data_IF_460353235260
#
_entry.id   IF_460353235260
#
_cell.length_a   1.000
_cell.length_b   1.000
_cell.length_c   1.000
_cell.angle_alpha   90.00
_cell.angle_beta   90.00
_cell.angle_gamma   90.00
#
_symmetry.space_group_name_H-M   'P 1'
#
loop_
_entity.id
_entity.type
_entity.pdbx_description
1 polymer ?
#
# COMPACT_ATOMS: atom_id res chain seq x y z
N UNK A 1 -0.10 -24.95 -6.03
CA UNK A 1 -0.74 -25.75 -4.92
C UNK A 1 -2.66 -25.22 -5.50
N UNK A 2 -3.12 -26.61 -6.13
CA UNK A 2 -4.78 -26.58 -6.30
C UNK A 2 -5.70 -25.66 -5.93
N UNK A 3 -5.97 -24.02 -6.27
CA UNK A 3 -6.88 -23.24 -6.50
C UNK A 3 -7.80 -23.89 -5.74
N UNK A 4 -8.10 -24.89 -4.72
CA UNK A 4 -9.20 -25.63 -3.83
C UNK A 4 -10.20 -25.44 -2.94
N UNK A 5 -9.35 -24.43 -1.50
CA UNK A 5 -10.19 -23.67 -1.21
C UNK A 5 -10.64 -22.20 -0.88
N UNK A 6 -10.88 -20.92 -1.77
CA UNK A 6 -11.37 -19.85 -0.97
C UNK A 6 -11.91 -19.92 -0.18
N UNK A 7 -12.29 -19.89 1.05
CA UNK A 7 -12.06 -20.00 2.31
C UNK A 7 -13.44 -18.92 3.06
N UNK A 8 -14.43 -18.64 3.66
CA UNK A 8 -14.94 -17.44 3.63
C UNK A 8 -14.39 -17.28 5.32
N UNK A 9 -14.06 -17.96 5.93
CA UNK A 9 -13.74 -17.80 7.53
C UNK A 9 -15.06 -17.73 8.02
N UNK A 10 -14.55 -18.16 9.21
CA UNK A 10 -15.58 -18.18 10.66
C UNK A 10 -15.55 -17.31 11.72
N UNK A 11 -16.97 -16.33 12.51
CA UNK A 11 -16.33 -15.17 12.94
C UNK A 11 -15.73 -15.12 13.97
N UNK A 12 -16.15 -17.11 14.79
CA UNK A 12 -15.92 -16.75 15.66
C UNK A 12 -13.94 -16.99 15.96
N UNK A 13 -13.60 -17.37 15.00
CA UNK A 13 -12.19 -17.64 14.67
C UNK A 13 -11.44 -16.46 13.94
N UNK A 14 -12.00 -15.52 13.47
CA UNK A 14 -11.77 -14.64 12.46
C UNK A 14 -11.67 -13.16 13.18
N UNK A 15 -13.08 -13.01 14.26
CA UNK A 15 -13.73 -11.62 14.38
C UNK A 15 -12.87 -11.40 15.69
N UNK A 16 -13.58 -12.58 16.30
CA UNK A 16 -13.03 -12.75 17.84
C UNK A 16 -11.93 -12.95 18.60
N UNK A 17 -11.38 -13.78 17.52
CA UNK A 17 -10.14 -14.62 18.24
C UNK A 17 -8.72 -13.55 18.47
N UNK A 18 -8.18 -13.55 19.33
CA UNK A 18 -6.91 -12.63 19.67
C UNK A 18 -6.24 -12.88 18.74
N UNK A 19 -6.01 -13.88 18.11
CA UNK A 19 -4.56 -14.26 17.00
C UNK A 19 -5.28 -13.50 15.82
N UNK A 20 -6.32 -13.05 15.59
CA UNK A 20 -7.00 -12.16 14.13
C UNK A 20 -6.67 -10.85 14.40
N UNK A 21 -7.06 -10.66 15.77
CA UNK A 21 -7.00 -8.99 16.37
C UNK A 21 -5.70 -8.99 16.72
N UNK A 22 -4.74 -9.57 16.83
CA UNK A 22 -3.41 -9.17 16.90
C UNK A 22 -2.89 -8.89 15.22
N UNK A 23 -3.07 -9.65 14.20
CA UNK A 23 -2.87 -9.44 13.10
C UNK A 23 -3.54 -8.47 12.37
N UNK A 24 -4.73 -7.92 12.77
CA UNK A 24 -5.60 -6.41 12.40
C UNK A 24 -3.92 -5.66 12.57
N UNK A 25 -4.21 -5.37 13.65
CA UNK A 25 -3.15 -4.42 14.62
C UNK A 25 -2.14 -4.26 13.97
N UNK A 26 -1.51 -5.54 13.80
CA UNK A 26 -0.29 -5.52 13.12
C UNK A 26 -0.03 -4.76 11.70
N UNK A 27 -1.49 -5.03 10.99
CA UNK A 27 -1.23 -4.68 9.51
C UNK A 27 -1.63 -3.02 9.67
N UNK A 28 -2.26 -2.59 10.95
CA UNK A 28 -2.75 -1.30 11.62
C UNK A 28 -1.66 -0.54 11.31
N UNK A 29 -0.82 -1.34 12.11
CA UNK A 29 1.07 -0.41 12.58
C UNK A 29 1.58 -0.12 11.41
N UNK A 30 1.80 -1.43 10.49
CA UNK A 30 2.33 -1.94 9.51
C UNK A 30 1.96 -0.38 8.26
N UNK A 31 1.08 -0.74 8.32
CA UNK A 31 0.56 0.31 7.28
C UNK A 31 0.57 1.71 7.37
N UNK A 32 0.65 2.35 8.84
CA UNK A 32 0.47 3.50 9.34
C UNK A 32 2.37 4.00 9.01
N UNK A 33 2.91 2.90 9.59
CA UNK A 33 4.52 2.75 9.38
C UNK A 33 4.70 3.14 7.96
N UNK A 34 4.67 2.64 7.11
CA UNK A 34 4.54 2.69 5.64
C UNK A 34 3.94 3.68 5.19
N UNK A 35 2.82 4.19 5.15
CA UNK A 35 2.21 5.79 4.57
C UNK A 35 2.73 6.58 5.28
N UNK A 36 3.12 7.14 6.19
CA UNK A 36 3.87 7.93 6.89
C UNK A 36 5.01 8.65 6.46
N UNK A 37 5.86 7.67 6.28
CA UNK A 37 7.34 7.54 5.71
C UNK A 37 6.91 7.52 4.51
N UNK A 38 6.42 7.04 3.56
CA UNK A 38 6.23 7.27 1.84
C UNK A 38 5.35 8.83 1.90
N UNK A 39 4.22 8.92 2.26
CA UNK A 39 3.50 10.53 2.14
C UNK A 39 4.37 11.34 2.85
N UNK A 40 5.02 11.50 4.00
CA UNK A 40 5.88 12.49 4.37
C UNK A 40 6.80 12.70 3.60
N UNK A 41 7.41 11.78 3.15
CA UNK A 41 8.47 12.18 1.75
C UNK A 41 8.40 12.98 0.61
N UNK A 42 6.98 13.25 0.67
CA UNK A 42 6.28 14.32 -0.64
C UNK A 42 6.55 15.26 0.42
N UNK A 43 6.04 15.64 1.26
CA UNK A 43 5.63 17.09 1.79
C UNK A 43 6.82 17.49 2.77
N UNK A 44 7.77 16.55 3.07
CA UNK A 44 9.25 17.03 2.97
C UNK A 44 10.05 17.67 1.74
N UNK A 45 9.57 16.89 0.90
CA UNK A 45 10.48 17.63 -0.61
C UNK A 45 9.63 18.66 -0.87
N UNK A 46 8.38 18.77 -0.44
CA UNK A 46 7.50 20.41 -0.78
C UNK A 46 7.85 21.17 0.08
N UNK A 47 8.38 21.06 0.99
CA UNK A 47 8.60 21.69 1.96
C UNK A 47 10.25 22.61 1.98
N UNK A 48 11.16 21.61 1.59
CA UNK A 48 12.34 22.13 0.79
C UNK A 48 12.73 22.75 -0.30
N UNK A 49 11.47 22.62 -1.31
CA UNK A 49 11.72 23.17 -2.44
C UNK A 49 10.13 24.37 -2.51
N UNK A 50 9.81 24.96 -1.28
CA UNK A 50 9.12 25.93 -1.39
C UNK A 50 7.54 25.72 -2.34
N UNK A 51 7.20 24.50 -2.49
CA UNK A 51 5.92 23.95 -3.29
C UNK A 51 6.72 23.78 -4.62
N UNK A 52 8.06 23.77 -4.68
CA UNK A 52 8.45 23.89 -6.62
C UNK A 52 7.70 22.64 -7.20
N UNK A 53 7.83 22.68 -8.63
CA UNK A 53 7.59 21.41 -9.36
C UNK A 53 7.96 19.93 -9.19
N UNK A 54 7.29 19.42 -9.21
CA UNK A 54 8.02 17.68 -9.46
C UNK A 54 9.26 18.17 -10.13
N UNK A 55 10.29 17.05 -9.85
CA UNK A 55 11.96 16.91 -10.29
C UNK A 55 12.19 15.63 -9.70
N UNK A 56 13.15 15.42 -10.52
CA UNK A 56 13.56 13.73 -10.23
C UNK A 56 14.47 13.63 -9.19
N UNK A 57 14.90 14.55 -8.47
CA UNK A 57 15.27 14.62 -6.97
C UNK A 57 13.71 14.09 -5.94
N UNK A 58 12.91 15.13 -6.32
CA UNK A 58 11.61 14.59 -5.75
C UNK A 58 11.19 13.06 -5.78
N UNK A 59 11.29 12.56 -7.07
CA UNK A 59 10.82 11.01 -7.94
C UNK A 59 11.49 10.22 -7.12
N UNK A 60 12.97 10.02 -6.86
CA UNK A 60 13.93 9.52 -6.45
C UNK A 60 13.81 9.54 -4.67
N UNK A 61 12.94 10.64 -3.99
CA UNK A 61 13.25 10.83 -2.63
C UNK A 61 12.06 9.89 -2.22
N UNK A 62 10.57 9.96 -3.05
CA UNK A 62 9.14 9.34 -2.85
C UNK A 62 9.76 7.71 -3.06
N UNK A 63 10.52 7.43 -4.14
CA UNK A 63 10.61 6.01 -4.69
C UNK A 63 11.45 5.38 -3.43
N UNK A 64 12.64 5.98 -2.88
CA UNK A 64 13.06 5.33 -2.03
C UNK A 64 12.32 5.61 -0.30
N UNK A 65 11.96 6.49 -0.29
CA UNK A 65 11.04 6.18 1.28
C UNK A 65 9.81 5.43 0.95
N UNK A 66 8.73 5.28 0.43
CA UNK A 66 7.93 3.67 0.18
C UNK A 66 8.99 2.76 -0.09
N UNK A 67 9.54 2.70 -0.69
CA UNK A 67 10.39 1.24 -0.70
C UNK A 67 11.35 0.46 0.46
N UNK A 68 11.57 1.59 0.99
CA UNK A 68 12.56 0.99 2.67
C UNK A 68 11.12 1.57 3.89
N UNK A 69 10.23 2.05 4.00
CA UNK A 69 9.38 1.93 4.70
C UNK A 69 8.56 0.83 4.60
N UNK A 70 8.50 0.08 3.20
CA UNK A 70 7.31 -1.11 2.64
C UNK A 70 8.56 -2.10 3.53
N UNK A 71 9.89 -2.15 2.97
CA UNK A 71 10.91 -3.14 3.54
C UNK A 71 10.17 -3.47 5.00
N UNK A 72 10.71 -2.37 5.85
CA UNK A 72 10.46 -2.17 7.46
C UNK A 72 8.88 -2.52 7.57
N UNK A 73 7.76 -2.14 6.83
CA UNK A 73 6.63 -2.26 7.30
C UNK A 73 5.95 -4.19 7.20
N UNK A 74 6.62 -4.45 6.01
CA UNK A 74 6.65 -6.05 5.75
C UNK A 74 7.18 -6.95 6.89
N UNK A 75 8.64 -6.67 7.24
CA UNK A 75 9.10 -7.30 8.08
C UNK A 75 8.74 -7.41 9.31
N UNK A 76 8.34 -6.20 9.94
CA UNK A 76 7.93 -6.45 11.52
C UNK A 76 6.53 -6.96 11.55
N UNK A 77 5.45 -6.65 10.44
CA UNK A 77 4.19 -7.53 10.52
C UNK A 77 4.33 -8.97 9.60
N UNK A 78 5.34 -9.13 9.29
CA UNK A 78 5.82 -10.86 8.72
C UNK A 78 4.98 -11.67 9.11
N UNK A 79 5.72 -11.86 10.78
CA UNK A 79 5.38 -13.35 11.71
C UNK A 79 4.24 -12.99 12.64
N UNK A 80 3.11 -12.25 12.32
CA UNK A 80 2.05 -11.81 12.91
C UNK A 80 0.95 -11.42 12.09
N UNK A 81 0.90 -11.18 11.35
CA UNK A 81 0.07 -11.16 9.97
C UNK A 81 0.45 -11.11 8.48
N UNK A 82 1.56 -11.55 8.35
CA UNK A 82 1.66 -12.08 7.25
C UNK A 82 2.64 -10.31 6.24
N UNK A 83 2.32 -9.20 7.05
CA UNK A 83 2.97 -8.50 6.66
C UNK A 83 2.20 -7.48 5.10
N UNK A 84 1.16 -7.77 4.99
CA UNK A 84 0.41 -7.62 3.47
C UNK A 84 0.68 -5.93 3.41
N UNK A 85 -0.16 -4.84 4.25
CA UNK A 85 0.29 -3.62 4.37
C UNK A 85 -0.53 -2.89 3.51
N UNK A 86 -1.23 -3.66 2.42
CA UNK A 86 -1.80 -3.17 1.06
C UNK A 86 -2.81 -4.71 0.32
N UNK A 87 -4.59 -3.70 0.50
CA UNK A 87 -5.68 -4.15 0.35
C UNK A 87 -5.31 -5.16 -1.22
N UNK A 88 -4.20 -4.50 -2.31
CA UNK A 88 -4.45 -5.71 -4.10
C UNK A 88 -3.27 -6.68 -2.93
N UNK A 89 -2.86 -6.56 -2.07
CA UNK A 89 -1.80 -7.86 -1.26
C UNK A 89 -2.80 -8.89 -1.08
N UNK A 90 -3.74 -8.16 -0.34
CA UNK A 90 -4.49 -9.15 0.81
C UNK A 90 -5.76 -9.79 -0.45
N UNK A 91 -5.94 -8.84 -1.39
CA UNK A 91 -7.02 -9.39 -2.49
C UNK A 91 -6.15 -10.81 -3.54
N UNK A 92 -5.07 -10.23 -3.75
CA UNK A 92 -4.41 -11.69 -4.04
C UNK A 92 -3.99 -12.77 -3.29
N UNK A 93 -3.71 -12.38 -1.78
CA UNK A 93 -3.60 -13.48 -1.17
C UNK A 93 -4.83 -14.37 -0.92
N UNK A 94 -6.08 -13.63 -1.09
CA UNK A 94 -7.37 -14.19 -1.19
C UNK A 94 -8.06 -15.28 -2.21
N UNK A 95 -7.62 -14.61 -3.22
CA UNK A 95 -7.95 -15.40 -4.57
C UNK A 95 -6.88 -16.19 -4.87
N UNK A 96 -5.97 -16.76 -3.95
CA UNK A 96 -4.84 -17.78 -4.30
C UNK A 96 -5.38 -18.72 -3.25
N UNK A 97 -6.05 -18.39 -2.14
CA UNK A 97 -6.60 -19.51 -1.20
C UNK A 97 -5.74 -19.00 0.23
N UNK A 98 -4.71 -18.00 0.47
CA UNK A 98 -3.85 -18.10 1.36
C UNK A 98 -4.28 -17.38 2.81
N UNK A 99 -5.42 -16.67 3.10
CA UNK A 99 -6.19 -15.73 3.37
C UNK A 99 -8.11 -16.00 3.29
N UNK A 100 -8.22 -15.64 4.51
CA UNK A 100 -9.85 -16.23 4.42
C UNK A 100 -10.46 -14.69 3.85
N UNK A 101 -12.04 -14.44 3.58
CA UNK A 101 -12.17 -13.55 3.04
C UNK A 101 -12.86 -12.44 4.49
N UNK A 102 -13.43 -13.25 5.59
CA UNK A 102 -13.30 -12.43 6.44
C UNK A 102 -12.05 -12.02 7.35
N UNK A 103 -11.39 -12.71 7.47
CA UNK A 103 -9.67 -12.24 7.82
C UNK A 103 -8.86 -10.95 6.78
N UNK A 104 -9.16 -11.27 5.61
CA UNK A 104 -9.16 -9.92 4.21
C UNK A 104 -9.76 -9.00 4.11
N UNK A 105 -11.21 -8.62 4.98
CA UNK A 105 -11.71 -7.46 5.43
C UNK A 105 -11.22 -6.92 6.58
N UNK A 106 -10.71 -7.71 7.30
CA UNK A 106 -10.59 -6.95 8.66
C UNK A 106 -9.06 -6.88 8.28
N UNK A 107 -8.58 -6.77 7.54
CA UNK A 107 -7.08 -6.58 7.29
C UNK A 107 -7.32 -5.32 6.43
N UNK A 108 -8.35 -5.28 5.41
CA UNK A 108 -8.30 -4.23 4.83
C UNK A 108 -8.80 -2.44 5.56
N UNK A 109 -9.95 -3.17 6.64
CA UNK A 109 -9.98 -2.32 7.41
C UNK A 109 -9.36 -1.78 8.42
N UNK A 110 -8.17 -2.46 8.65
CA UNK A 110 -7.23 -2.17 9.50
C UNK A 110 -6.17 -1.43 8.93
N UNK A 111 -5.82 -1.65 7.69
CA UNK A 111 -4.76 -1.06 6.72
C UNK A 111 -5.39 0.54 6.15
N UNK A 112 -6.79 0.62 5.61
CA UNK A 112 -7.18 1.88 5.49
C UNK A 112 -7.31 2.93 6.62
N UNK A 113 -7.85 2.36 7.59
CA UNK A 113 -7.55 3.05 9.20
C UNK A 113 -6.23 3.47 9.30
N UNK A 114 -5.04 2.38 9.18
CA UNK A 114 -3.34 2.67 9.22
C UNK A 114 -2.98 4.03 8.41
N UNK A 115 -3.58 4.34 7.59
CA UNK A 115 -3.22 4.97 6.15
C UNK A 115 -3.87 6.19 6.45
N UNK A 116 -5.07 6.67 6.88
CA UNK A 116 -6.36 7.47 7.34
C UNK A 116 -5.34 8.68 8.81
N UNK A 117 -5.34 7.25 9.09
CA UNK A 117 -4.55 7.88 10.82
C UNK A 117 -2.91 8.76 10.60
N UNK A 118 -2.34 7.86 9.62
CA UNK A 118 -0.61 8.19 9.20
C UNK A 118 -1.07 9.98 8.04
N UNK A 119 -1.83 9.98 7.31
CA UNK A 119 -2.24 11.22 6.93
C UNK A 119 -2.45 11.75 7.85
N UNK A 120 -3.36 11.89 8.80
CA UNK A 120 -3.85 12.64 9.95
C UNK A 120 -2.71 13.27 10.89
N UNK A 121 -1.73 12.35 11.27
CA UNK A 121 -0.81 12.97 11.67
C UNK A 121 0.44 13.01 11.03
N UNK A 122 0.51 12.92 10.16
CA UNK A 122 1.30 14.15 8.66
C UNK A 122 0.55 15.72 9.15
N UNK A 123 -0.94 15.62 8.82
CA UNK A 123 -1.35 16.77 8.57
C UNK A 123 -1.05 17.45 10.36
N UNK A 124 -1.26 17.08 11.03
CA UNK A 124 -0.86 17.71 12.95
C UNK A 124 0.63 17.92 12.67
N UNK A 125 1.69 17.04 12.36
CA UNK A 125 3.09 17.16 12.39
C UNK A 125 3.75 18.23 11.31
N UNK A 126 2.88 18.92 10.25
CA UNK A 126 3.66 19.45 9.47
C UNK A 126 2.51 21.20 9.62
N UNK A 127 2.16 21.37 10.40
CA UNK A 127 1.06 22.63 10.61
C UNK A 127 0.59 23.40 9.65
N UNK A 128 -0.27 21.44 8.88
CA UNK A 128 -1.91 21.39 8.64
C UNK A 128 -1.40 21.38 6.84
N UNK A 129 -0.36 21.01 6.57
CA UNK A 129 0.26 20.90 5.30
C UNK A 129 -1.16 19.36 4.82
N UNK A 130 -1.80 18.97 3.76
CA UNK A 130 -2.47 18.11 3.39
C UNK A 130 -1.24 17.27 2.62
N UNK A 131 -1.40 16.24 2.43
CA UNK A 131 -1.11 15.12 1.19
C UNK A 131 -1.72 15.32 0.13
N UNK A 132 -1.46 15.41 -1.21
CA UNK A 132 -2.17 15.43 -2.31
C UNK A 132 -2.44 13.84 -2.61
N UNK A 133 -3.59 13.61 -2.83
CA UNK A 133 -4.07 12.15 -3.62
C UNK A 133 -3.13 11.86 -4.78
N UNK A 134 -3.44 10.42 -4.88
CA UNK A 134 -2.58 10.01 -6.67
C UNK A 134 -3.38 10.55 -7.46
N UNK A 135 -3.17 11.41 -8.52
CA UNK A 135 -3.46 11.71 -9.51
C UNK A 135 -3.17 11.43 -10.71
N UNK A 136 -3.64 11.26 -12.27
CA UNK A 136 -3.09 11.23 -13.37
C UNK A 136 -2.66 12.24 -13.72
N UNK A 137 -1.55 12.60 -14.29
CA UNK A 137 -0.47 13.57 -14.66
C UNK A 137 -1.48 14.18 -15.60
N UNK A 138 -1.21 15.61 -16.78
CA UNK A 138 -1.77 16.02 -17.07
C UNK A 138 -1.21 15.58 -18.71
N UNK A 139 -2.14 15.08 -19.82
CA UNK A 139 -1.69 14.69 -20.85
C UNK A 139 -1.80 12.90 -20.76
N UNK A 140 -1.99 12.53 -19.87
CA UNK A 140 -2.00 10.55 -19.46
C UNK A 140 -3.20 10.38 -19.44
N UNK A 141 -3.64 9.45 -20.15
CA UNK A 141 -5.38 8.69 -20.49
C UNK A 141 -5.47 7.91 -19.27
N UNK A 142 -6.08 8.16 -18.86
CA UNK A 142 -7.33 7.01 -18.20
C UNK A 142 -6.52 5.52 -18.56
N UNK A 143 -6.96 5.18 -19.70
CA UNK A 143 -7.01 3.40 -20.11
C UNK A 143 -5.18 3.02 -19.98
N UNK A 144 -4.46 4.45 -20.33
CA UNK A 144 -2.51 4.21 -20.13
C UNK A 144 -2.66 4.27 -18.51
N UNK A 145 -2.96 5.22 -17.83
CA UNK A 145 -3.08 5.34 -15.93
C UNK A 145 -3.37 3.63 -15.77
N UNK A 146 -4.57 3.57 -15.77
CA UNK A 146 -5.11 1.67 -15.70
C UNK A 146 -4.07 0.87 -15.64
N UNK A 147 -3.50 0.59 -17.71
CA UNK A 147 -2.36 0.06 -17.23
C UNK A 147 -1.09 -0.13 -16.93
N UNK A 148 -0.63 0.83 -16.07
CA UNK A 148 0.35 1.14 -15.54
C UNK A 148 -0.40 0.37 -14.12
N UNK A 149 -1.12 0.57 -13.46
CA UNK A 149 -1.14 0.74 -12.18
C UNK A 149 -1.51 -1.15 -11.75
N UNK A 150 -2.40 -1.62 -13.30
CA UNK A 150 -2.62 -2.94 -13.21
C UNK A 150 -0.95 -4.14 -13.59
N UNK A 151 0.31 -3.59 -14.11
CA UNK A 151 1.17 -4.27 -14.31
C UNK A 151 2.38 -4.14 -12.89
N UNK A 152 2.58 -2.48 -12.50
CA UNK A 152 3.17 -2.36 -11.16
C UNK A 152 2.51 -3.04 -10.05
N UNK A 153 0.86 -3.21 -9.59
CA UNK A 153 0.70 -4.05 -8.69
C UNK A 153 0.97 -5.38 -8.85
N UNK A 154 0.44 -6.09 -10.28
CA UNK A 154 0.82 -7.60 -10.69
C UNK A 154 2.37 -7.85 -10.55
N UNK A 155 3.12 -6.99 -10.74
CA UNK A 155 4.67 -7.24 -10.21
C UNK A 155 4.71 -7.17 -8.94
N UNK A 156 4.14 -6.50 -7.74
CA UNK A 156 4.79 -6.36 -6.53
C UNK A 156 3.64 -7.33 -6.00
N UNK A 157 2.03 -8.06 -6.34
CA UNK A 157 1.64 -9.39 -5.90
C UNK A 157 2.18 -9.87 -6.63
N UNK A 158 2.77 -10.64 -7.44
CA UNK A 158 3.73 -11.70 -7.67
C UNK A 158 4.78 -11.66 -7.18
N UNK A 159 5.31 -10.66 -7.05
CA UNK A 159 6.84 -10.90 -5.77
C UNK A 159 6.75 -11.48 -4.31
N UNK A 160 5.01 -10.70 -4.01
CA UNK A 160 4.77 -11.31 -2.29
C UNK A 160 4.81 -12.89 -3.04
N UNK A 161 4.01 -12.97 -3.79
CA UNK A 161 3.61 -14.89 -4.09
C UNK A 161 5.33 -15.37 -4.35
N UNK A 162 5.97 -15.01 -5.15
CA UNK A 162 6.95 -15.86 -5.48
C UNK A 162 8.30 -15.65 -3.92
N UNK A 163 8.16 -15.28 -3.53
CA UNK A 163 8.99 -14.89 -2.40
C UNK A 163 8.88 -15.16 -0.92
N UNK A 164 7.51 -14.55 -0.95
CA UNK A 164 6.63 -14.84 0.62
C UNK A 164 5.96 -15.98 0.74
N UNK A 165 4.91 -16.40 -0.04
CA UNK A 165 3.45 -17.25 -0.24
C UNK A 165 3.86 -18.43 -0.82
N UNK A 166 5.09 -18.64 -2.05
CA UNK A 166 5.54 -20.22 -1.96
C UNK A 166 5.78 -21.19 -1.40
N UNK A 167 5.51 -22.44 -0.84
CA UNK A 167 5.89 -23.03 -0.29
C UNK A 167 7.64 -23.73 -0.19
N UNK A 168 7.60 -23.23 -1.89
CA UNK A 168 9.06 -24.00 -2.46
C UNK A 168 9.95 -22.46 -2.58
N UNK A 169 9.61 -21.35 -1.66
CA UNK A 169 10.52 -20.21 -1.76
C UNK A 169 11.74 -20.04 -1.47
N UNK A 170 12.01 -21.40 -0.51
CA UNK A 170 13.30 -21.18 0.18
C UNK A 170 14.07 -20.40 0.88
N UNK A 171 14.88 -20.25 0.65
CA UNK A 171 15.50 -19.18 0.95
C UNK A 171 15.42 -17.88 0.53
N UNK A 172 14.75 -17.70 -0.55
CA UNK A 172 14.12 -16.62 -0.62
C UNK A 172 13.52 -16.02 0.01
N UNK A 173 12.39 -16.76 0.80
CA UNK A 173 12.08 -15.89 2.08
C UNK A 173 12.49 -15.66 3.42
N UNK A 174 13.69 -15.60 3.25
CA UNK A 174 14.60 -14.51 3.95
C UNK A 174 14.95 -13.13 3.99
N UNK A 175 14.89 -12.89 2.17
CA UNK A 175 14.70 -11.88 1.80
C UNK A 175 13.38 -11.02 1.06
N UNK A 176 12.46 -11.82 1.33
CA UNK A 176 10.93 -11.02 0.92
C UNK A 176 10.79 -10.24 1.29
N UNK A 177 10.62 -9.46 2.11
CA UNK A 177 10.81 -8.13 2.56
C UNK A 177 11.55 -7.34 2.05
N UNK A 178 12.44 -7.48 1.44
CA UNK A 178 13.33 -6.59 1.23
C UNK A 178 13.22 -6.33 -0.49
N UNK A 179 12.58 -7.54 -1.24
CA UNK A 179 12.62 -7.66 -2.83
C UNK A 179 10.95 -7.15 -2.86
N UNK A 180 10.13 -7.19 -1.88
CA UNK A 180 8.64 -6.17 -2.06
C UNK A 180 9.12 -4.99 -1.70
N UNK A 181 9.80 -4.31 -0.90
CA UNK A 181 10.03 -3.14 -0.61
C UNK A 181 10.98 -2.49 -2.38
N UNK A 182 11.33 -3.16 -2.66
CA UNK A 182 12.14 -2.54 -3.61
C UNK A 182 11.32 -2.73 -5.08
N UNK A 183 11.37 -3.11 -5.37
CA UNK A 183 9.94 -3.67 -6.64
C UNK A 183 9.01 -2.19 -6.73
N UNK A 184 8.54 -1.86 -5.58
CA UNK A 184 7.81 -0.80 -4.94
C UNK A 184 8.38 -0.18 -5.43
N UNK A 185 9.71 0.41 -4.97
CA UNK A 185 10.69 1.81 -5.11
C UNK A 185 10.86 1.59 -7.11
N UNK A 186 11.10 0.48 -7.16
CA UNK A 186 11.44 0.97 -8.80
C UNK A 186 10.23 1.22 -9.70
N UNK A 187 8.81 0.26 -9.12
CA UNK A 187 7.98 1.16 -9.94
C UNK A 187 7.21 2.61 -9.75
N UNK A 188 7.77 3.12 -8.66
CA UNK A 188 7.39 4.31 -8.43
C UNK A 188 8.39 5.54 -9.32
N UNK A 189 9.70 4.93 -9.67
CA UNK A 189 10.29 5.88 -10.54
C UNK A 189 9.71 5.51 -11.82
N UNK A 190 9.46 4.12 -12.13
CA UNK A 190 8.92 4.12 -13.41
C UNK A 190 7.24 4.81 -13.47
N UNK A 191 6.51 4.62 -12.92
CA UNK A 191 5.25 4.93 -12.92
C UNK A 191 4.97 6.05 -12.34
N UNK A 192 5.56 7.21 -11.26
CA UNK A 192 5.27 8.25 -10.45
C UNK A 192 5.36 9.25 -10.94
N UNK A 193 5.78 10.21 -12.10
CA UNK A 193 5.56 10.96 -12.99
C UNK A 193 4.16 10.49 -13.79
N UNK A 194 3.65 9.46 -14.12
CA UNK A 194 2.32 9.40 -14.84
C UNK A 194 1.01 9.16 -14.09
N UNK A 195 1.01 8.46 -12.98
CA UNK A 195 0.30 8.22 -12.43
C UNK A 195 0.12 8.21 -10.69
N UNK A 196 1.65 8.61 -10.18
CA UNK A 196 1.93 8.49 -8.60
C UNK A 196 2.62 7.39 -8.40
N UNK A 197 2.04 5.88 -9.28
CA UNK A 197 2.66 4.60 -8.93
C UNK A 197 1.75 4.27 -7.44
N UNK A 198 1.02 4.14 -7.84
CA UNK A 198 0.26 3.75 -6.04
C UNK A 198 0.21 2.52 -5.20
N UNK A 199 0.17 1.39 -6.47
CA UNK A 199 -0.15 0.10 -6.39
C UNK A 199 -0.75 -0.32 -4.86
N UNK A 200 -1.33 0.31 -3.98
CA UNK A 200 -1.95 0.45 -2.96
C UNK A 200 -3.17 0.91 -2.80
N UNK A 201 -4.19 0.50 -2.62
CA UNK A 201 -5.54 1.19 -2.28
C UNK A 201 -5.25 1.99 -0.97
N UNK A 202 -4.80 1.10 0.10
CA UNK A 202 -4.88 1.81 1.28
C UNK A 202 -3.85 3.25 1.13
N UNK A 203 -3.05 2.84 0.28
CA UNK A 203 -1.86 4.43 0.50
C UNK A 203 -2.95 5.66 -0.66
N UNK A 204 -3.19 5.06 -2.20
CA UNK A 204 -4.24 6.33 -2.27
C UNK A 204 -5.29 6.46 -1.56
N UNK A 205 -6.16 5.76 -0.30
CA UNK A 205 -6.93 6.17 -0.34
C UNK A 205 -6.72 6.97 1.27
N UNK A 206 -5.57 6.82 1.84
CA UNK A 206 -4.91 7.52 3.14
C UNK A 206 -5.33 8.97 2.93
N UNK A 207 -5.33 9.92 1.79
CA UNK A 207 -5.24 10.75 1.57
C UNK A 207 -7.12 11.73 1.31
N UNK A 208 -7.18 10.88 0.41
CA UNK A 208 -8.81 10.79 0.45
C UNK A 208 -10.10 11.62 1.47
N UNK A 209 -9.83 11.06 2.23
CA UNK A 209 -10.94 11.58 3.94
C UNK A 209 -10.45 12.84 3.97
N UNK A 210 -8.98 13.43 3.94
CA UNK A 210 -8.77 14.90 4.21
C UNK A 210 -8.72 15.77 3.15
N UNK A 211 -9.03 15.54 1.95
CA UNK A 211 -9.53 15.55 0.88
C UNK A 211 -11.53 16.32 0.55
N UNK A 212 -12.07 15.46 1.18
CA UNK A 212 -13.23 15.55 1.13
C UNK A 212 -13.65 17.15 1.70
N UNK A 213 -12.80 17.59 3.32
CA UNK A 213 -13.14 18.52 4.24
C UNK A 213 -12.57 19.94 3.13
N UNK A 214 -12.02 19.82 1.69
CA UNK A 214 -11.68 20.56 1.01
C UNK A 214 -12.79 20.18 -0.80
N UNK A 215 -13.45 19.55 -0.91
CA UNK A 215 -14.29 19.50 -1.87
C UNK A 215 -13.57 18.97 -2.96
N UNK A 216 -12.78 18.01 -3.62
CA UNK A 216 -12.50 17.60 -4.40
C UNK A 216 -12.47 15.77 -4.55
N UNK A 217 -13.66 15.40 -4.51
CA UNK A 217 -13.87 13.43 -4.65
C UNK A 217 -14.11 12.76 -5.82
N UNK A 218 -13.85 13.34 -6.37
CA UNK A 218 -13.89 12.88 -8.27
C UNK A 218 -13.30 11.32 -8.38
N UNK A 219 -12.50 11.31 -8.12
CA UNK A 219 -11.43 9.83 -8.40
C UNK A 219 -10.83 8.59 -7.39
N UNK A 220 -11.73 8.76 -6.47
CA UNK A 220 -11.05 7.98 -5.58
C UNK A 220 -11.19 6.55 -5.54
N UNK A 221 -12.24 6.37 -6.33
CA UNK A 221 -12.62 4.86 -6.63
C UNK A 221 -11.17 4.09 -8.43
N UNK A 222 -10.97 5.08 -8.81
CA UNK A 222 -9.64 4.79 -9.62
C UNK A 222 -8.31 3.71 -9.02
N UNK A 223 -8.24 4.33 -7.81
CA UNK A 223 -7.41 3.40 -6.71
C UNK A 223 -7.99 1.47 -6.54
N UNK A 224 -8.72 1.50 -6.61
CA UNK A 224 -9.53 0.04 -6.33
C UNK A 224 -9.61 -0.47 -8.20
N UNK A 225 -10.00 0.01 -9.10
CA UNK A 225 -9.92 -0.41 -10.56
C UNK A 225 -8.65 -1.17 -11.00
N UNK A 226 -7.81 -1.66 -10.36
CA UNK A 226 -6.44 -2.36 -10.27
C UNK A 226 -6.57 -3.43 -9.55
N UNK A 227 -7.37 -3.99 -8.96
CA UNK A 227 -7.50 -4.77 -7.90
C UNK A 227 -8.70 -6.53 -8.76
#
# INVERSE_FOLDING_TARGET
MPINQIAVGRYQDEVTHPGALKAALAEFISTLIFVFAGEGSGMAFAKLTEGGPTSPEGLIAAALAHGFALFVAVSVGANISGGHVNPAVTFGAFLGGNISLLRGILYWIAQLLGAVVACLLLKFTTGGLVTSGFAVSAGVSVWSALVFEIVMTFGLVYTVYATAVDPKKGDLGTIAPLAIGLIVAANILVGGAFTGASMNPAVAFGPAPLDILGWTFDRWWACWCYL
#
